data_IF_215099963431
#
_entry.id   IF_215099963431
#
_cell.length_a   1.000
_cell.length_b   1.000
_cell.length_c   1.000
_cell.angle_alpha   90.00
_cell.angle_beta   90.00
_cell.angle_gamma   90.00
#
_symmetry.space_group_name_H-M   'P 1'
#
loop_
_entity.id
_entity.type
_entity.pdbx_description
1 polymer ?
#
# COMPACT_ATOMS: atom_id res chain seq x y z
N UNK A 1 -1.02 -21.38 44.57
CA UNK A 1 -2.24 -21.16 45.23
C UNK A 1 -1.12 -21.69 46.71
N UNK A 2 -1.59 -21.48 48.10
CA UNK A 2 -1.08 -21.49 49.92
C UNK A 2 -2.15 -21.81 50.13
N UNK A 3 -2.55 -23.32 50.06
CA UNK A 3 -3.36 -23.90 50.25
C UNK A 3 -3.31 -23.78 52.35
N UNK A 4 -4.54 -23.02 53.15
CA UNK A 4 -4.31 -23.05 54.57
C UNK A 4 -4.48 -24.33 54.42
N UNK A 5 -3.96 -25.58 55.89
CA UNK A 5 -4.92 -26.49 56.68
C UNK A 5 -5.40 -25.93 57.90
N UNK A 6 -6.84 -26.36 58.12
CA UNK A 6 -7.37 -25.83 59.41
C UNK A 6 -6.91 -26.88 60.17
N UNK A 7 -6.00 -26.43 61.43
CA UNK A 7 -5.91 -27.36 62.77
C UNK A 7 -7.59 -27.39 63.10
N UNK A 8 -7.80 -28.73 63.80
CA UNK A 8 -9.34 -29.06 64.62
C UNK A 8 -9.55 -27.96 65.70
N UNK A 9 -9.03 -27.10 66.17
CA UNK A 9 -8.91 -26.13 67.35
C UNK A 9 -8.81 -24.78 66.40
N UNK A 10 -8.71 -24.23 65.44
CA UNK A 10 -8.76 -23.18 65.17
C UNK A 10 -10.07 -22.89 63.53
N UNK A 11 -11.22 -22.12 64.24
CA UNK A 11 -12.19 -21.64 63.12
C UNK A 11 -11.34 -20.70 61.77
N UNK A 12 -11.09 -20.79 60.90
CA UNK A 12 -10.51 -20.27 59.93
C UNK A 12 -11.90 -19.11 59.08
N UNK A 13 -12.20 -18.12 59.54
CA UNK A 13 -13.47 -16.88 59.28
C UNK A 13 -12.59 -16.28 57.64
N UNK A 14 -11.50 -16.39 57.26
CA UNK A 14 -11.24 -15.94 56.30
C UNK A 14 -9.90 -17.20 55.43
N UNK A 15 -9.81 -17.07 53.73
CA UNK A 15 -9.45 -17.81 52.91
C UNK A 15 -8.85 -16.88 51.31
N UNK A 16 -7.69 -16.65 52.18
CA UNK A 16 -6.72 -15.79 51.24
C UNK A 16 -6.44 -16.47 49.82
N UNK A 17 -6.99 -16.12 48.56
CA UNK A 17 -6.10 -16.42 47.04
C UNK A 17 -5.52 -15.38 46.71
N UNK A 18 -4.50 -15.50 46.14
CA UNK A 18 -3.16 -14.75 45.60
C UNK A 18 -3.24 -15.40 44.42
N UNK A 19 -3.60 -14.77 42.64
CA UNK A 19 -3.83 -15.00 41.71
C UNK A 19 -2.13 -13.94 40.91
N UNK A 20 -1.49 -14.33 40.23
CA UNK A 20 -0.69 -13.70 39.19
C UNK A 20 -1.45 -13.14 38.25
N UNK A 21 -1.29 -11.80 37.59
CA UNK A 21 -2.04 -11.12 36.95
C UNK A 21 -2.75 -12.13 35.80
N UNK A 22 -3.69 -11.75 34.63
CA UNK A 22 -3.49 -12.35 33.47
C UNK A 22 -2.57 -11.86 32.33
N UNK A 23 -2.16 -12.14 31.91
CA UNK A 23 -1.35 -11.51 31.22
C UNK A 23 -1.59 -12.28 29.28
N UNK A 24 -2.95 -12.87 29.34
CA UNK A 24 -3.61 -13.32 28.53
C UNK A 24 -4.54 -12.60 27.62
N UNK A 25 -4.93 -12.80 26.09
CA UNK A 25 -5.44 -11.78 25.65
C UNK A 25 -7.12 -11.91 26.26
N UNK A 26 -7.45 -13.11 26.45
CA UNK A 26 -8.62 -13.79 26.82
C UNK A 26 -9.00 -13.66 28.36
N UNK A 27 -10.10 -13.68 28.76
CA UNK A 27 -10.44 -14.04 30.33
C UNK A 27 -9.77 -15.29 30.90
N UNK A 28 -9.47 -15.20 32.23
CA UNK A 28 -9.40 -16.72 32.00
C UNK A 28 -10.29 -17.16 33.65
N UNK A 29 -10.70 -18.12 33.66
CA UNK A 29 -11.57 -18.53 34.85
C UNK A 29 -10.71 -20.07 35.25
N UNK A 30 -10.93 -20.23 36.60
CA UNK A 30 -10.65 -21.06 37.93
C UNK A 30 -12.02 -21.21 38.74
N UNK A 31 -12.21 -22.54 38.96
CA UNK A 31 -12.80 -23.09 40.24
C UNK A 31 -11.73 -23.83 41.08
N UNK A 32 -12.06 -22.88 42.58
CA UNK A 32 -11.52 -23.66 43.75
C UNK A 32 -12.69 -24.24 44.54
N UNK A 33 -12.41 -25.50 44.71
CA UNK A 33 -13.51 -26.30 45.66
C UNK A 33 -12.70 -26.22 47.01
N UNK A 34 -13.23 -26.13 47.43
CA UNK A 34 -13.10 -25.51 49.30
C UNK A 34 -13.87 -26.87 49.79
N UNK A 35 -13.28 -28.31 50.55
CA UNK A 35 -14.10 -29.14 51.41
C UNK A 35 -13.71 -28.54 52.19
N UNK A 36 -14.82 -29.01 53.14
CA UNK A 36 -14.93 -29.26 54.39
C UNK A 36 -14.76 -30.48 54.78
N UNK A 37 -13.27 -30.90 55.65
CA UNK A 37 -13.17 -31.89 56.17
C UNK A 37 -13.94 -32.75 57.12
N UNK A 38 -14.72 -32.22 58.11
CA UNK A 38 -15.32 -32.31 59.23
C UNK A 38 -16.74 -33.18 59.04
N UNK A 39 -17.80 -32.08 57.66
CA UNK A 39 -18.86 -32.69 57.27
C UNK A 39 -19.22 -33.03 55.70
N UNK A 40 -17.58 -33.09 55.18
CA UNK A 40 -17.38 -33.27 53.76
C UNK A 40 -18.47 -32.36 52.88
N UNK A 41 -18.71 -31.35 53.34
CA UNK A 41 -19.61 -30.45 52.53
C UNK A 41 -18.45 -29.70 51.28
N UNK A 42 -18.68 -29.33 49.90
CA UNK A 42 -17.72 -28.76 48.91
C UNK A 42 -18.78 -27.54 48.69
N UNK A 43 -17.70 -26.35 48.89
CA UNK A 43 -17.90 -25.48 48.17
C UNK A 43 -17.23 -24.96 47.48
N UNK A 44 -17.59 -24.46 45.73
CA UNK A 44 -17.51 -23.91 44.89
C UNK A 44 -17.29 -22.57 44.51
N UNK A 45 -15.75 -22.00 44.79
CA UNK A 45 -15.35 -20.35 44.43
C UNK A 45 -14.76 -19.71 42.80
N UNK A 46 -15.77 -19.75 41.89
CA UNK A 46 -15.00 -19.14 40.66
C UNK A 46 -14.34 -17.81 40.66
N UNK A 47 -12.83 -18.59 40.31
CA UNK A 47 -12.78 -16.96 40.37
C UNK A 47 -12.24 -16.95 38.67
N UNK A 48 -12.68 -15.17 38.35
CA UNK A 48 -12.56 -14.68 37.15
C UNK A 48 -11.53 -13.32 36.84
N UNK A 49 -10.18 -13.49 35.84
CA UNK A 49 -9.50 -12.75 35.66
C UNK A 49 -9.91 -12.21 34.37
N UNK A 50 -9.94 -10.59 34.22
CA UNK A 50 -10.03 -10.02 32.86
C UNK A 50 -8.89 -10.54 32.27
N UNK A 51 -8.90 -9.91 31.10
CA UNK A 51 -7.57 -9.99 30.00
C UNK A 51 -7.02 -9.05 30.23
N UNK A 52 -5.63 -8.59 30.44
CA UNK A 52 -4.66 -7.94 30.11
C UNK A 52 -5.27 -6.68 29.28
N UNK A 53 -6.00 -6.62 28.66
CA UNK A 53 -6.25 -5.29 27.34
C UNK A 53 -7.44 -5.67 26.90
N UNK A 54 -8.23 -4.44 26.84
CA UNK A 54 -9.62 -4.70 26.41
C UNK A 54 -9.89 -4.72 24.79
N UNK A 55 -10.14 -5.75 24.40
CA UNK A 55 -10.08 -6.06 22.84
C UNK A 55 -10.90 -5.29 22.03
N UNK A 56 -10.81 -4.29 20.99
CA UNK A 56 -11.35 -3.49 19.68
C UNK A 56 -11.94 -4.68 19.26
N UNK A 57 -13.04 -4.88 18.29
CA UNK A 57 -13.45 -6.06 17.54
C UNK A 57 -13.57 -5.56 15.84
N UNK A 58 -12.79 -6.35 15.07
CA UNK A 58 -12.59 -6.08 13.84
C UNK A 58 -13.71 -6.86 13.38
N UNK A 59 -14.91 -6.31 12.50
CA UNK A 59 -15.30 -7.43 11.55
C UNK A 59 -15.28 -6.89 10.86
N UNK A 60 -15.52 -8.64 9.58
CA UNK A 60 -15.22 -8.54 8.50
C UNK A 60 -15.95 -9.56 7.91
N UNK A 61 -16.28 -9.20 6.78
CA UNK A 61 -17.42 -9.84 5.71
C UNK A 61 -16.80 -9.85 4.70
N UNK A 62 -16.09 -11.60 4.20
CA UNK A 62 -15.47 -12.23 3.12
C UNK A 62 -16.73 -12.14 2.14
N UNK A 63 -17.93 -12.04 2.37
CA UNK A 63 -19.16 -12.24 0.96
C UNK A 63 -19.17 -10.67 0.30
N UNK A 64 -18.77 -9.55 1.18
CA UNK A 64 -18.64 -8.22 0.61
C UNK A 64 -17.40 -7.87 0.08
N UNK A 65 -17.77 -7.95 -1.41
CA UNK A 65 -16.32 -7.80 -2.46
C UNK A 65 -16.31 -6.54 -2.91
N UNK A 66 -15.06 -6.14 -3.06
CA UNK A 66 -14.30 -4.79 -3.91
C UNK A 66 -14.09 -4.78 -4.85
N UNK A 67 -12.42 -4.12 -5.32
CA UNK A 67 -11.83 -4.34 -6.10
C UNK A 67 -10.67 -5.33 -6.05
N UNK A 68 -10.35 -5.41 -6.84
CA UNK A 68 -8.67 -6.65 -6.81
C UNK A 68 -7.74 -5.48 -7.24
N UNK A 69 -6.73 -5.91 -6.73
CA UNK A 69 -5.51 -6.00 -6.16
C UNK A 69 -4.66 -6.07 -6.77
N UNK A 70 -4.12 -5.58 -7.64
CA UNK A 70 -3.06 -5.37 -8.77
C UNK A 70 -1.40 -5.62 -8.37
N UNK A 71 -1.38 -4.68 -7.26
CA UNK A 71 -0.23 -4.77 -6.98
C UNK A 71 0.73 -3.37 -6.05
N UNK A 72 1.83 -3.59 -6.15
CA UNK A 72 2.68 -2.27 -5.05
C UNK A 72 3.92 -2.78 -5.47
N UNK A 73 4.52 -1.14 -5.56
CA UNK A 73 6.22 -0.83 -5.89
C UNK A 73 6.74 0.35 -5.96
N UNK A 74 7.02 0.69 -7.11
CA UNK A 74 7.65 2.17 -7.31
C UNK A 74 8.52 2.37 -8.47
N UNK A 75 8.82 3.42 -8.61
CA UNK A 75 9.52 4.16 -10.12
C UNK A 75 11.38 3.55 -10.41
N UNK A 76 11.54 3.04 -11.07
CA UNK A 76 13.17 3.35 -11.51
C UNK A 76 13.38 3.73 -12.44
N UNK A 77 14.20 4.94 -12.68
CA UNK A 77 14.41 5.69 -13.79
C UNK A 77 16.28 5.93 -13.63
N UNK A 78 17.02 5.64 -13.65
CA UNK A 78 18.48 5.41 -13.84
C UNK A 78 19.39 6.83 -14.44
N UNK A 79 18.23 7.17 -15.71
CA UNK A 79 19.25 8.21 -16.15
C UNK A 79 18.63 9.90 -15.92
N UNK A 80 17.55 9.79 -15.40
CA UNK A 80 16.94 11.19 -14.87
C UNK A 80 16.55 11.17 -13.42
N UNK A 81 16.94 12.33 -12.51
CA UNK A 81 16.17 12.59 -11.20
C UNK A 81 16.84 11.65 -10.07
N UNK A 82 17.26 10.22 -10.66
CA UNK A 82 17.83 9.38 -9.27
C UNK A 82 18.98 9.20 -9.58
N UNK A 83 19.63 10.66 -9.82
CA UNK A 83 21.41 10.80 -9.77
C UNK A 83 22.14 9.53 -9.82
N UNK A 84 21.65 8.71 -11.34
CA UNK A 84 22.40 7.77 -11.48
C UNK A 84 22.83 6.81 -10.39
N UNK A 85 21.67 6.38 -9.43
CA UNK A 85 21.80 5.34 -8.39
C UNK A 85 21.13 4.31 -9.40
N UNK A 86 21.57 3.06 -9.44
CA UNK A 86 21.29 2.12 -10.07
C UNK A 86 21.16 1.13 -8.65
N UNK A 87 20.02 0.17 -8.96
CA UNK A 87 19.46 -1.09 -8.27
C UNK A 87 20.11 -2.15 -9.07
N UNK A 88 20.97 -2.61 -7.96
CA UNK A 88 21.69 -3.74 -8.37
C UNK A 88 20.96 -5.65 -8.24
N UNK A 89 21.12 -5.97 -9.12
CA UNK A 89 19.83 -7.49 -8.86
C UNK A 89 20.16 -7.90 -7.19
N UNK A 90 20.64 -7.40 -6.57
CA UNK A 90 20.58 -8.19 -5.26
C UNK A 90 19.56 -7.45 -4.59
N UNK A 91 19.69 -6.07 -4.92
CA UNK A 91 18.47 -5.57 -3.89
C UNK A 91 17.10 -5.44 -4.78
N UNK A 92 17.13 -5.88 -6.56
CA UNK A 92 16.27 -5.99 -6.99
C UNK A 92 15.60 -7.60 -6.38
N UNK A 93 16.42 -8.70 -6.31
CA UNK A 93 16.04 -9.73 -5.79
C UNK A 93 15.23 -9.72 -3.87
N UNK A 94 15.72 -8.31 -3.45
CA UNK A 94 14.94 -8.24 -2.01
C UNK A 94 14.08 -7.30 -1.71
N UNK A 95 13.76 -6.58 -2.84
CA UNK A 95 12.26 -5.73 -3.04
C UNK A 95 11.43 -6.79 -3.75
N UNK A 96 11.80 -7.47 -5.04
CA UNK A 96 10.83 -8.58 -5.69
C UNK A 96 11.00 -10.00 -5.63
N UNK A 97 12.25 -10.44 -5.64
CA UNK A 97 12.32 -12.10 -5.41
C UNK A 97 11.76 -12.85 -3.92
N UNK A 98 11.64 -13.75 -4.23
CA UNK A 98 11.14 -14.69 -2.99
C UNK A 98 11.56 -14.46 -1.65
N UNK A 99 10.61 -14.38 -0.82
CA UNK A 99 11.02 -13.94 1.01
C UNK A 99 11.84 -12.39 0.93
N UNK A 100 11.71 -11.48 0.11
CA UNK A 100 11.99 -10.17 -0.42
C UNK A 100 10.54 -9.44 0.21
N UNK A 101 10.74 -7.95 0.16
CA UNK A 101 9.89 -7.63 0.15
C UNK A 101 7.93 -7.77 -0.38
N UNK A 102 7.97 -8.26 -1.34
CA UNK A 102 6.82 -8.80 -2.01
C UNK A 102 6.26 -7.77 -3.25
N UNK A 103 7.28 -6.59 -3.50
CA UNK A 103 6.93 -5.89 -4.36
C UNK A 103 6.46 -6.96 -5.71
N UNK A 104 5.71 -5.90 -6.57
CA UNK A 104 5.20 -6.64 -7.58
C UNK A 104 4.24 -6.07 -8.91
N UNK A 105 5.24 -4.33 -8.95
CA UNK A 105 4.91 -3.28 -9.97
C UNK A 105 6.41 -2.69 -10.08
N UNK A 106 6.59 -2.57 -11.24
CA UNK A 106 7.85 -1.76 -11.54
C UNK A 106 7.43 -0.78 -12.57
N UNK A 107 7.67 0.32 -12.42
CA UNK A 107 7.21 1.70 -13.05
C UNK A 107 8.45 1.93 -13.86
N UNK A 108 8.37 2.35 -14.85
CA UNK A 108 9.82 2.63 -15.87
C UNK A 108 9.30 3.91 -17.19
N UNK A 109 10.92 5.16 -17.41
CA UNK A 109 10.41 5.73 -17.87
C UNK A 109 10.38 5.30 -19.56
N UNK A 110 9.38 5.81 -20.33
CA UNK A 110 9.63 5.88 -21.90
C UNK A 110 10.96 7.50 -22.12
N UNK A 111 11.80 6.80 -21.81
CA UNK A 111 13.03 8.27 -22.63
C UNK A 111 12.53 8.63 -23.88
N UNK A 112 12.93 9.88 -24.52
CA UNK A 112 12.53 10.42 -25.46
C UNK A 112 13.65 9.98 -26.43
N UNK A 113 14.66 9.89 -25.87
CA UNK A 113 16.00 9.36 -26.88
C UNK A 113 15.64 7.84 -27.16
N UNK A 114 15.73 7.30 -27.97
CA UNK A 114 15.67 5.57 -28.36
C UNK A 114 17.32 5.07 -28.07
N UNK A 115 18.38 5.90 -27.95
CA UNK A 115 19.37 5.45 -27.01
C UNK A 115 19.64 5.25 -25.90
N UNK A 116 18.63 5.75 -25.03
CA UNK A 116 18.72 5.73 -23.65
C UNK A 116 17.13 4.17 -23.42
N UNK A 117 16.72 3.75 -23.63
CA UNK A 117 15.56 3.01 -23.75
C UNK A 117 16.27 1.75 -23.25
N UNK A 118 17.73 1.26 -23.21
CA UNK A 118 18.04 -0.04 -22.70
C UNK A 118 18.56 0.55 -21.01
N UNK A 119 18.70 1.97 -20.20
CA UNK A 119 19.02 1.96 -19.44
C UNK A 119 17.91 1.19 -17.97
N UNK A 120 16.85 0.69 -18.68
CA UNK A 120 16.14 0.03 -17.81
C UNK A 120 16.06 -1.49 -17.33
N UNK A 121 15.89 -1.99 -19.13
CA UNK A 121 16.46 -3.36 -19.76
C UNK A 121 16.15 -4.14 -18.32
N UNK A 122 17.35 -4.29 -17.84
CA UNK A 122 18.13 -5.92 -16.52
C UNK A 122 16.92 -5.40 -15.59
N UNK A 123 17.00 -4.30 -15.26
CA UNK A 123 15.88 -4.02 -13.86
C UNK A 123 14.53 -4.65 -13.98
N UNK A 124 13.84 -4.25 -15.37
CA UNK A 124 12.72 -4.61 -15.57
C UNK A 124 12.59 -6.27 -16.00
N UNK A 125 13.84 -6.52 -16.69
CA UNK A 125 13.81 -8.12 -17.00
C UNK A 125 14.03 -8.76 -15.48
N UNK A 126 14.77 -8.77 -14.65
CA UNK A 126 14.93 -8.80 -12.90
C UNK A 126 13.21 -8.98 -12.39
N UNK A 127 13.29 -7.68 -12.38
CA UNK A 127 11.62 -8.09 -11.63
C UNK A 127 10.06 -8.46 -12.44
N UNK A 128 10.50 -8.46 -13.20
CA UNK A 128 9.26 -9.49 -14.14
C UNK A 128 9.66 -11.09 -13.97
N UNK A 129 10.95 -11.55 -13.88
CA UNK A 129 11.52 -13.21 -13.92
C UNK A 129 10.94 -13.47 -12.09
N UNK A 130 10.58 -12.17 -11.23
CA UNK A 130 9.69 -12.36 -9.66
C UNK A 130 8.68 -12.10 -10.14
N UNK A 131 7.81 -12.04 -10.92
CA UNK A 131 6.24 -12.09 -11.27
C UNK A 131 5.77 -10.42 -11.35
N UNK A 132 7.14 -9.34 -11.41
CA UNK A 132 6.29 -7.95 -11.13
C UNK A 132 5.28 -7.39 -12.53
N UNK A 133 4.45 -6.97 -12.51
CA UNK A 133 4.08 -5.94 -13.42
C UNK A 133 5.26 -5.12 -13.68
N UNK A 134 5.17 -4.84 -15.54
CA UNK A 134 6.36 -3.65 -15.59
C UNK A 134 5.12 -3.19 -16.08
N UNK A 135 5.32 -1.34 -16.57
CA UNK A 135 4.42 -0.52 -16.95
C UNK A 135 5.54 0.70 -17.30
N UNK A 136 5.46 1.17 -18.05
CA UNK A 136 6.13 2.34 -18.61
C UNK A 136 5.41 3.78 -18.83
N UNK A 137 5.93 4.46 -19.02
CA UNK A 137 5.06 6.18 -18.67
C UNK A 137 6.09 7.55 -19.46
N UNK A 138 5.66 8.16 -20.76
CA UNK A 138 6.48 9.09 -20.78
C UNK A 138 6.47 10.42 -20.17
N UNK A 139 7.90 11.12 -19.89
CA UNK A 139 7.55 12.37 -19.73
C UNK A 139 7.77 13.57 -20.58
N UNK A 140 8.36 13.33 -21.31
CA UNK A 140 9.02 14.13 -22.87
C UNK A 140 8.61 13.72 -23.54
N UNK A 141 7.99 14.29 -24.81
CA UNK A 141 8.21 14.21 -26.19
C UNK A 141 9.61 14.89 -27.02
N UNK A 142 9.86 14.41 -27.83
CA UNK A 142 11.17 14.28 -28.72
C UNK A 142 10.52 15.80 -29.40
N UNK A 143 12.30 16.46 -28.81
CA UNK A 143 12.27 18.31 -29.68
C UNK A 143 11.90 18.21 -30.46
N UNK A 144 11.83 17.22 -31.68
CA UNK A 144 11.13 17.04 -33.27
C UNK A 144 10.05 17.25 -33.40
N UNK A 145 9.29 16.79 -32.31
CA UNK A 145 7.71 16.22 -32.57
C UNK A 145 7.10 17.75 -31.29
N UNK A 146 7.62 18.53 -30.77
CA UNK A 146 7.58 19.62 -29.99
C UNK A 146 7.40 21.15 -30.81
N UNK A 147 6.59 21.45 -30.04
CA UNK A 147 6.84 23.13 -29.85
C UNK A 147 6.77 24.08 -28.68
N UNK A 148 6.84 25.00 -28.30
CA UNK A 148 6.94 26.22 -27.63
C UNK A 148 5.41 26.43 -27.09
N UNK A 149 4.62 26.63 -26.38
CA UNK A 149 3.36 27.35 -26.08
C UNK A 149 3.43 27.91 -24.77
N UNK A 150 2.58 29.15 -24.77
CA UNK A 150 2.50 29.63 -23.12
C UNK A 150 1.16 29.38 -22.32
N UNK A 151 1.14 28.44 -21.32
CA UNK A 151 0.49 28.44 -20.07
C UNK A 151 0.30 29.17 -19.25
N UNK A 152 -0.47 29.85 -19.45
CA UNK A 152 -0.72 30.81 -17.70
C UNK A 152 0.63 31.88 -17.78
N UNK A 153 0.87 32.47 -18.86
CA UNK A 153 2.24 33.33 -19.01
C UNK A 153 3.69 32.45 -18.90
N UNK A 154 4.04 31.27 -18.45
CA UNK A 154 5.58 30.27 -18.79
C UNK A 154 5.05 29.33 -20.22
N UNK A 155 6.10 29.54 -20.62
CA UNK A 155 6.56 29.08 -22.09
C UNK A 155 6.55 27.44 -21.44
N UNK A 156 6.10 26.47 -22.19
CA UNK A 156 5.70 25.15 -21.75
C UNK A 156 5.84 24.15 -23.26
N UNK A 157 6.68 23.44 -22.92
CA UNK A 157 6.66 22.40 -24.25
C UNK A 157 5.26 21.56 -24.33
N UNK A 158 5.36 21.37 -25.76
CA UNK A 158 3.57 20.71 -26.34
C UNK A 158 3.75 19.92 -27.65
N UNK A 159 3.49 18.78 -27.38
CA UNK A 159 3.51 18.23 -28.50
C UNK A 159 2.32 18.61 -29.65
N UNK A 160 3.20 18.87 -30.97
CA UNK A 160 2.07 18.92 -32.06
C UNK A 160 1.34 18.26 -32.29
N UNK A 161 0.17 18.97 -33.01
CA UNK A 161 -1.08 17.69 -33.16
C UNK A 161 -1.00 16.89 -33.89
N UNK A 162 -0.51 17.80 -35.15
CA UNK A 162 0.53 17.11 -36.42
C UNK A 162 1.15 15.88 -36.33
N UNK A 163 1.92 16.03 -35.22
CA UNK A 163 2.64 14.68 -34.59
C UNK A 163 2.18 13.68 -33.77
N UNK A 164 0.87 13.76 -33.57
CA UNK A 164 0.29 12.56 -32.51
C UNK A 164 0.68 11.06 -32.97
N UNK A 165 0.21 11.15 -34.34
CA UNK A 165 0.64 9.62 -34.56
C UNK A 165 2.26 9.55 -34.94
N UNK A 166 3.33 10.17 -35.08
CA UNK A 166 4.36 9.89 -34.93
C UNK A 166 4.72 9.56 -33.51
N UNK A 167 4.10 10.10 -32.93
CA UNK A 167 4.48 10.51 -31.33
C UNK A 167 4.03 8.56 -30.60
N UNK A 168 2.47 8.29 -31.02
CA UNK A 168 1.47 7.08 -31.17
C UNK A 168 3.05 6.15 -31.29
N UNK A 169 3.58 6.05 -32.93
CA UNK A 169 4.51 5.10 -33.13
C UNK A 169 6.07 5.25 -32.29
N UNK A 170 6.35 6.29 -32.03
CA UNK A 170 7.21 5.89 -30.67
C UNK A 170 6.88 5.42 -29.28
N UNK A 171 6.05 5.41 -29.12
CA UNK A 171 5.24 4.73 -27.85
C UNK A 171 5.41 2.97 -28.37
N UNK A 172 5.13 3.01 -29.51
CA UNK A 172 4.74 1.42 -30.11
C UNK A 172 6.35 0.97 -30.75
N UNK A 173 6.78 1.61 -31.11
CA UNK A 173 8.20 1.53 -31.12
C UNK A 173 9.07 0.79 -29.54
N UNK A 174 9.09 1.61 -28.67
CA UNK A 174 9.27 1.66 -27.34
C UNK A 174 9.11 0.27 -26.76
N UNK A 175 7.42 -0.38 -27.23
CA UNK A 175 6.90 -1.28 -26.72
C UNK A 175 7.60 -2.28 -27.24
N UNK A 176 8.08 -2.69 -28.47
CA UNK A 176 8.37 -3.34 -29.56
C UNK A 176 9.64 -3.68 -28.86
N UNK A 177 10.43 -2.49 -28.65
CA UNK A 177 12.04 -2.68 -28.33
C UNK A 177 12.16 -3.28 -26.72
N UNK A 178 11.46 -3.00 -25.83
CA UNK A 178 11.14 -4.03 -24.35
C UNK A 178 11.12 -5.22 -24.60
N UNK A 179 9.89 -5.66 -25.64
CA UNK A 179 9.61 -6.86 -25.93
C UNK A 179 10.56 -7.85 -26.75
N UNK A 180 11.63 -7.11 -27.54
CA UNK A 180 12.47 -8.16 -28.43
C UNK A 180 13.56 -7.77 -27.05
N UNK A 181 13.99 -6.92 -26.28
CA UNK A 181 15.10 -7.33 -25.27
C UNK A 181 13.97 -7.87 -24.01
N UNK A 182 13.22 -9.33 -24.27
CA UNK A 182 12.74 -9.94 -23.32
C UNK A 182 12.23 -9.49 -22.03
N UNK A 183 11.83 -8.06 -21.88
CA UNK A 183 10.29 -7.35 -21.35
C UNK A 183 9.04 -7.42 -22.00
N UNK A 184 8.40 -7.97 -21.17
CA UNK A 184 6.68 -7.60 -21.72
C UNK A 184 6.24 -6.89 -20.84
N UNK A 185 5.58 -5.58 -21.56
CA UNK A 185 5.02 -4.49 -20.73
C UNK A 185 3.41 -4.84 -20.43
N UNK A 186 3.36 -5.08 -19.16
CA UNK A 186 1.93 -5.10 -18.95
C UNK A 186 0.88 -3.41 -19.26
N UNK A 187 1.60 -2.29 -19.47
CA UNK A 187 0.41 -1.45 -19.33
C UNK A 187 1.53 0.10 -19.98
N UNK A 188 1.17 1.06 -20.97
CA UNK A 188 2.15 2.18 -20.93
C UNK A 188 0.87 2.83 -20.81
N UNK A 189 1.33 4.50 -20.52
CA UNK A 189 0.71 5.74 -20.34
C UNK A 189 0.72 6.40 -21.48
N UNK A 190 0.05 7.43 -21.80
CA UNK A 190 0.15 8.40 -22.58
C UNK A 190 1.12 9.29 -22.41
N UNK A 191 0.84 9.62 -20.74
CA UNK A 191 1.88 10.98 -20.44
C UNK A 191 1.38 11.39 -19.22
N UNK A 192 3.19 11.23 -18.69
CA UNK A 192 3.08 11.44 -17.23
C UNK A 192 3.10 13.34 -17.13
N UNK A 193 1.83 13.58 -15.82
CA UNK A 193 1.16 14.83 -15.41
C UNK A 193 1.31 16.02 -16.20
N UNK A 194 0.26 15.42 -17.80
CA UNK A 194 0.06 15.96 -18.77
C UNK A 194 -0.66 17.57 -18.43
N UNK A 195 -0.88 17.72 -16.93
CA UNK A 195 -0.96 19.16 -16.58
C UNK A 195 -0.15 19.50 -15.81
N UNK A 196 1.43 19.08 -16.49
CA UNK A 196 2.70 19.77 -15.86
C UNK A 196 3.48 20.42 -16.75
N UNK A 197 4.20 20.77 -16.80
CA UNK A 197 5.10 21.57 -17.38
C UNK A 197 6.81 20.56 -18.38
N UNK A 198 6.63 19.21 -18.11
CA UNK A 198 6.72 18.53 -19.18
C UNK A 198 7.15 18.18 -20.40
N UNK A 199 6.14 17.65 -20.97
CA UNK A 199 5.09 17.66 -22.07
C UNK A 199 3.54 18.05 -21.87
N UNK A 200 2.94 19.70 -21.56
CA UNK A 200 1.62 20.12 -21.54
C UNK A 200 0.78 18.99 -22.56
N UNK A 201 -0.46 18.74 -22.06
CA UNK A 201 -1.44 18.47 -23.08
C UNK A 201 -2.89 19.16 -21.87
N UNK A 202 -3.53 19.74 -22.95
CA UNK A 202 -5.09 20.28 -22.36
C UNK A 202 -5.45 18.40 -22.22
N UNK A 203 -7.03 19.04 -21.27
CA UNK A 203 -7.61 17.57 -20.97
C UNK A 203 -8.35 17.28 -23.04
N UNK A 204 -8.65 18.07 -23.21
CA UNK A 204 -9.17 17.52 -24.77
C UNK A 204 -7.74 16.97 -25.50
N UNK A 205 -7.01 17.21 -25.75
CA UNK A 205 -6.21 16.83 -26.59
C UNK A 205 -5.28 15.68 -26.06
N UNK A 206 -5.54 14.66 -24.58
CA UNK A 206 -5.42 13.81 -24.01
C UNK A 206 -6.50 12.99 -24.50
N UNK A 207 -7.93 13.44 -24.40
CA UNK A 207 -9.15 12.26 -24.60
C UNK A 207 -8.61 12.40 -26.56
N UNK A 208 -8.49 13.11 -27.45
CA UNK A 208 -8.48 12.86 -28.89
C UNK A 208 -7.38 12.31 -29.14
N UNK A 209 -6.27 12.45 -28.82
CA UNK A 209 -5.07 11.25 -29.01
C UNK A 209 -5.16 9.80 -28.40
N UNK A 210 -5.80 9.68 -27.26
CA UNK A 210 -6.46 8.06 -27.09
C UNK A 210 -7.18 7.27 -27.73
N UNK A 211 -8.71 8.83 -28.10
CA UNK A 211 -9.47 8.39 -29.27
C UNK A 211 -8.84 7.84 -30.47
N UNK A 212 -7.57 8.48 -30.98
CA UNK A 212 -7.26 8.59 -32.10
C UNK A 212 -5.98 7.40 -32.70
N UNK A 213 -5.27 7.12 -31.49
CA UNK A 213 -4.52 6.08 -31.21
C UNK A 213 -4.41 5.47 -30.93
N UNK A 214 -5.29 5.43 -29.10
CA UNK A 214 -5.19 4.42 -28.87
C UNK A 214 -5.25 3.02 -29.02
N UNK A 215 -6.33 2.50 -29.81
CA UNK A 215 -6.70 1.29 -30.50
C UNK A 215 -5.36 0.85 -31.26
N UNK A 216 -4.36 1.50 -32.03
CA UNK A 216 -3.51 1.26 -32.91
C UNK A 216 -2.35 0.92 -31.22
N UNK A 217 -2.20 1.48 -30.35
CA UNK A 217 -1.09 0.97 -29.54
C UNK A 217 -1.56 0.06 -28.77
N UNK A 218 -2.84 -0.48 -28.57
CA UNK A 218 -3.06 -1.54 -27.77
C UNK A 218 -3.17 -2.88 -28.82
N UNK A 219 -3.09 -2.70 -30.09
CA UNK A 219 -2.83 -3.77 -31.12
C UNK A 219 -1.26 -4.26 -31.00
N UNK A 220 -0.50 -3.84 -30.59
CA UNK A 220 1.30 -4.43 -29.50
C UNK A 220 0.63 -5.36 -28.46
N UNK A 221 -0.82 -5.48 -27.98
CA UNK A 221 -1.09 -6.35 -26.90
C UNK A 221 -1.39 -5.37 -24.81
N UNK A 222 -0.39 -4.02 -25.52
CA UNK A 222 -0.49 -3.50 -24.13
C UNK A 222 -1.57 -2.90 -23.74
N UNK A 223 -1.45 -2.86 -22.23
CA UNK A 223 -2.96 -1.97 -21.90
C UNK A 223 -2.60 -0.35 -22.19
N UNK A 224 -3.74 0.25 -22.02
CA UNK A 224 -3.34 1.99 -22.28
C UNK A 224 -4.09 2.80 -20.92
N UNK A 225 -3.34 3.52 -20.15
CA UNK A 225 -3.68 4.33 -18.97
C UNK A 225 -3.60 5.82 -19.43
N UNK A 226 -4.31 6.06 -18.67
CA UNK A 226 -4.84 7.36 -18.62
C UNK A 226 -5.58 8.10 -17.52
N UNK A 227 -5.60 9.81 -17.55
CA UNK A 227 -4.66 10.17 -17.57
C UNK A 227 -3.47 10.59 -17.06
N UNK A 228 -3.36 9.75 -15.74
CA UNK A 228 -1.78 10.31 -15.21
C UNK A 228 -1.93 11.46 -14.89
N UNK A 229 -2.50 12.39 -14.93
CA UNK A 229 -2.36 14.00 -13.77
C UNK A 229 -1.86 13.47 -12.13
N UNK A 230 -1.40 14.85 -12.28
CA UNK A 230 -0.41 15.19 -11.09
C UNK A 230 -1.41 15.06 -9.53
N UNK A 231 -2.49 15.08 -10.09
CA UNK A 231 -3.39 15.06 -8.58
C UNK A 231 -4.45 14.35 -8.51
N UNK A 232 -4.57 13.51 -9.73
CA UNK A 232 -5.73 13.04 -10.45
C UNK A 232 -7.14 14.35 -10.28
N UNK A 233 -6.84 15.03 -10.89
CA UNK A 233 -7.92 16.27 -11.61
C UNK A 233 -9.14 15.85 -11.46
N UNK A 234 -10.34 15.88 -11.69
CA UNK A 234 -11.27 15.71 -12.08
C UNK A 234 -11.55 16.87 -13.94
N UNK A 235 -10.69 17.67 -13.85
CA UNK A 235 -10.78 18.38 -15.50
C UNK A 235 -9.97 17.96 -15.94
N UNK A 236 -9.10 16.49 -15.99
CA UNK A 236 -8.30 15.29 -16.81
C UNK A 236 -9.10 14.11 -16.46
N UNK A 237 -9.62 13.37 -15.64
CA UNK A 237 -9.99 12.26 -15.49
C UNK A 237 -11.21 12.08 -15.80
N UNK A 238 -12.03 13.32 -15.92
CA UNK A 238 -13.89 12.84 -15.82
C UNK A 238 -13.95 13.01 -17.75
N UNK A 239 -12.91 14.12 -18.59
CA UNK A 239 -13.08 13.77 -19.60
C UNK A 239 -12.71 12.12 -20.69
N UNK A 240 -11.98 11.81 -19.61
CA UNK A 240 -11.49 10.36 -20.31
C UNK A 240 -12.71 9.65 -19.74
N UNK A 241 -13.38 9.61 -18.75
CA UNK A 241 -14.50 8.72 -18.33
C UNK A 241 -15.95 8.92 -18.83
N UNK A 242 -15.90 10.16 -19.48
CA UNK A 242 -17.09 10.97 -19.71
C UNK A 242 -17.42 10.32 -21.74
N UNK A 243 -16.09 10.63 -22.40
CA UNK A 243 -16.22 10.30 -23.52
C UNK A 243 -15.86 8.99 -23.73
N UNK A 244 -17.06 8.14 -24.84
CA UNK A 244 -16.83 6.93 -24.87
C UNK A 244 -15.95 6.67 -25.21
N UNK A 245 -15.93 7.13 -26.48
CA UNK A 245 -14.54 6.67 -27.43
C UNK A 245 -12.99 6.73 -26.49
N UNK A 246 -13.01 7.67 -25.76
CA UNK A 246 -11.48 7.66 -25.15
C UNK A 246 -11.56 6.29 -24.36
N UNK A 247 -12.86 6.11 -23.40
CA UNK A 247 -13.19 5.34 -22.28
C UNK A 247 -13.13 3.76 -22.70
N UNK A 248 -13.40 3.91 -24.16
CA UNK A 248 -13.39 2.40 -24.98
C UNK A 248 -11.50 2.26 -25.25
N UNK A 249 -10.64 2.97 -24.94
CA UNK A 249 -9.37 2.59 -25.46
C UNK A 249 -8.37 2.88 -24.52
N UNK A 250 -9.31 3.01 -22.95
CA UNK A 250 -8.66 3.62 -21.32
C UNK A 250 -8.82 2.24 -20.92
N UNK A 251 -7.54 1.42 -20.57
CA UNK A 251 -8.10 0.22 -19.78
C UNK A 251 -7.83 0.33 -18.20
N UNK A 252 -6.55 1.24 -17.67
CA UNK A 252 -6.82 1.99 -16.64
C UNK A 252 -6.89 2.95 -16.49
N UNK A 253 -7.36 3.68 -15.28
CA UNK A 253 -7.35 5.23 -14.92
C UNK A 253 -6.48 5.22 -14.06
N UNK A 254 -5.34 6.05 -14.16
CA UNK A 254 -4.32 6.41 -13.76
C UNK A 254 -4.00 7.84 -13.22
N UNK A 255 -3.65 8.08 -12.08
CA UNK A 255 -3.23 9.45 -11.71
C UNK A 255 -2.67 9.80 -10.17
N UNK A 256 -1.84 10.85 -10.20
CA UNK A 256 -0.93 10.72 -8.76
C UNK A 256 -1.99 11.48 -7.81
N UNK A 257 -1.11 11.91 -6.44
CA UNK A 257 -1.90 12.65 -5.10
C UNK A 257 -0.95 13.96 -4.82
N UNK A 258 0.00 14.54 -5.73
CA UNK A 258 1.06 15.39 -5.27
C UNK A 258 0.24 16.41 -4.86
N UNK A 259 -1.17 16.46 -4.89
CA UNK A 259 -2.06 17.98 -4.59
C UNK A 259 -2.75 17.34 -3.28
N UNK A 260 -2.47 16.60 -2.17
CA UNK A 260 -2.66 16.29 -0.96
C UNK A 260 -3.52 15.35 -1.06
N UNK A 261 -3.96 14.18 -0.47
CA UNK A 261 -4.60 13.38 -0.08
C UNK A 261 -4.78 12.89 1.32
N UNK A 262 -3.76 12.76 2.10
CA UNK A 262 -3.86 12.67 3.55
C UNK A 262 -3.34 13.82 4.18
N UNK A 263 -2.65 15.08 3.44
CA UNK A 263 -2.37 16.22 4.19
C UNK A 263 -3.65 17.11 5.01
N UNK A 264 -4.17 16.38 6.37
CA UNK A 264 -5.01 16.85 6.80
C UNK A 264 -5.41 18.67 7.28
N UNK A 265 -3.97 19.51 6.50
CA UNK A 265 -4.03 20.92 7.32
C UNK A 265 -4.60 21.49 5.96
N UNK A 266 -4.76 20.44 4.69
CA UNK A 266 -5.25 21.34 3.66
C UNK A 266 -6.60 20.65 3.47
N UNK A 267 -7.89 21.73 3.46
CA UNK A 267 -9.38 21.67 2.90
C UNK A 267 -9.94 21.05 1.77
N UNK A 268 -8.59 20.84 0.76
CA UNK A 268 -8.60 20.15 -0.28
C UNK A 268 -8.52 18.87 -0.12
N UNK A 269 -7.86 17.93 0.79
CA UNK A 269 -7.72 16.29 0.88
C UNK A 269 -9.27 15.77 0.96
N UNK A 270 -10.26 16.63 1.94
CA UNK A 270 -11.60 15.91 1.91
C UNK A 270 -12.43 15.73 0.87
N UNK A 271 -12.11 16.85 -0.37
CA UNK A 271 -12.60 16.48 -1.69
C UNK A 271 -12.24 16.40 -2.72
N UNK A 272 -11.08 15.23 -2.69
CA UNK A 272 -9.62 14.58 -3.48
C UNK A 272 -10.65 13.74 -3.21
N UNK A 273 -10.57 13.42 -1.94
CA UNK A 273 -10.78 11.67 -1.45
C UNK A 273 -12.07 11.31 -1.56
N UNK A 274 -13.12 11.97 -1.71
CA UNK A 274 -15.01 12.01 -2.29
C UNK A 274 -15.02 11.61 -3.25
N UNK A 275 -14.24 12.45 -4.34
CA UNK A 275 -13.83 12.42 -5.67
C UNK A 275 -13.04 10.91 -6.34
N UNK A 276 -11.94 10.57 -5.71
CA UNK A 276 -11.40 9.74 -5.99
C UNK A 276 -12.45 7.99 -5.68
N UNK A 277 -12.81 8.39 -4.27
CA UNK A 277 -13.59 7.10 -3.82
C UNK A 277 -15.57 7.27 -4.63
N UNK A 278 -15.77 8.18 -5.87
CA UNK A 278 -16.79 8.25 -6.30
C UNK A 278 -16.38 7.40 -7.95
N UNK A 279 -15.17 7.81 -8.26
CA UNK A 279 -14.80 6.99 -9.52
C UNK A 279 -15.33 5.36 -9.83
N UNK A 280 -14.84 4.52 -8.57
CA UNK A 280 -14.77 3.07 -8.71
C UNK A 280 -16.59 2.69 -9.79
N UNK A 281 -17.57 3.21 -9.31
CA UNK A 281 -18.73 3.13 -9.64
C UNK A 281 -18.82 3.54 -11.31
N UNK A 282 -18.55 4.67 -11.67
CA UNK A 282 -17.76 5.43 -12.92
C UNK A 282 -17.21 4.65 -13.62
N UNK A 283 -16.17 4.00 -13.32
CA UNK A 283 -15.35 2.99 -14.25
C UNK A 283 -15.73 1.70 -15.04
N UNK A 284 -17.05 1.48 -14.49
CA UNK A 284 -17.59 0.04 -15.16
C UNK A 284 -16.35 -1.18 -15.36
N UNK A 285 -15.99 -1.55 -13.95
CA UNK A 285 -15.18 -2.53 -13.67
C UNK A 285 -13.75 -2.31 -14.62
N UNK A 286 -13.42 -1.40 -14.94
CA UNK A 286 -11.96 -0.94 -14.86
C UNK A 286 -11.41 -0.65 -14.17
N UNK A 287 -9.48 -0.31 -13.62
CA UNK A 287 -9.41 -0.28 -12.24
C UNK A 287 -8.87 0.94 -12.25
N UNK A 288 -8.84 1.66 -10.91
CA UNK A 288 -7.82 2.93 -10.79
C UNK A 288 -6.58 2.23 -10.15
N UNK A 289 -5.41 3.36 -10.83
CA UNK A 289 -4.00 2.92 -10.09
C UNK A 289 -3.27 4.47 -9.64
N UNK A 290 -3.25 4.46 -8.72
CA UNK A 290 -2.49 5.37 -8.21
C UNK A 290 -1.22 5.49 -8.49
N UNK A 291 0.01 5.80 -9.34
CA UNK A 291 1.05 5.35 -10.26
C UNK A 291 2.17 6.64 -9.87
N UNK A 292 1.91 7.44 -8.67
CA UNK A 292 3.32 8.34 -8.48
C UNK A 292 2.63 9.08 -7.30
N UNK A 293 3.71 8.74 -6.10
CA UNK A 293 3.68 9.60 -5.30
C UNK A 293 4.48 9.54 -4.02
N UNK A 294 5.52 10.71 -3.53
CA UNK A 294 6.44 10.78 -2.69
C UNK A 294 5.95 11.75 -1.39
N UNK A 295 6.84 11.63 -0.43
CA UNK A 295 6.77 12.15 0.69
C UNK A 295 7.87 12.67 1.08
N UNK A 296 8.67 13.95 0.48
CA UNK A 296 10.06 14.62 1.72
C UNK A 296 9.75 15.99 2.07
N UNK A 297 8.47 16.12 2.94
CA UNK A 297 8.10 17.88 3.40
C UNK A 297 8.95 17.82 4.03
N UNK A 298 9.60 16.48 5.14
CA UNK A 298 10.65 17.21 6.09
C UNK A 298 11.52 18.17 5.90
N UNK A 299 12.27 18.32 4.65
CA UNK A 299 13.83 18.33 4.11
C UNK A 299 13.47 20.26 4.34
N UNK A 300 13.27 20.95 5.30
CA UNK A 300 13.02 22.75 5.55
C UNK A 300 13.99 22.69 6.46
N UNK A 301 15.06 22.66 6.90
CA UNK A 301 16.08 22.52 7.38
C UNK A 301 17.33 21.90 6.58
N UNK A 302 18.52 22.94 6.68
CA UNK A 302 19.82 22.29 6.50
C UNK A 302 20.56 20.79 7.45
N UNK A 303 19.99 20.84 8.75
CA UNK A 303 20.11 20.02 9.38
C UNK A 303 19.36 18.74 9.67
N UNK A 304 19.93 17.56 8.86
CA UNK A 304 19.35 15.95 8.43
C UNK A 304 18.56 15.84 9.88
N UNK A 305 18.95 15.70 10.87
CA UNK A 305 18.01 15.56 12.19
C UNK A 305 16.50 16.00 12.17
N UNK A 306 16.51 16.96 11.51
CA UNK A 306 15.27 17.66 12.01
C UNK A 306 14.16 17.42 10.78
N UNK A 307 15.12 16.48 9.39
CA UNK A 307 14.20 16.63 8.36
C UNK A 307 13.08 15.28 8.87
N UNK A 308 11.65 15.50 8.73
CA UNK A 308 10.31 14.33 9.38
C UNK A 308 10.04 13.17 8.28
N UNK A 309 10.47 13.01 7.55
CA UNK A 309 10.47 11.97 6.24
C UNK A 309 11.38 10.73 7.00
N UNK A 310 12.21 11.27 7.77
CA UNK A 310 12.98 10.44 8.32
C UNK A 310 12.09 9.43 9.60
N UNK A 311 11.17 9.87 10.06
CA UNK A 311 11.15 9.72 11.28
C UNK A 311 9.74 8.60 11.30
N UNK A 312 9.74 7.55 12.00
CA UNK A 312 8.75 6.74 11.84
C UNK A 312 7.39 7.13 12.14
N UNK A 313 7.03 8.46 12.61
CA UNK A 313 5.75 8.53 12.93
C UNK A 313 4.90 9.01 11.44
N UNK A 314 6.43 9.66 11.10
CA UNK A 314 5.59 10.69 9.54
C UNK A 314 5.65 9.39 8.49
N UNK A 315 6.54 8.66 8.40
CA UNK A 315 6.23 7.57 7.44
C UNK A 315 4.83 6.90 7.79
N UNK A 316 4.55 6.48 8.84
CA UNK A 316 3.43 5.85 9.31
C UNK A 316 1.98 6.99 8.58
N UNK A 317 2.01 8.23 9.52
CA UNK A 317 1.02 9.39 8.93
C UNK A 317 0.51 9.51 7.52
N UNK A 318 1.95 9.29 6.81
CA UNK A 318 1.73 9.90 5.55
C UNK A 318 1.67 8.60 4.41
N UNK A 319 2.85 7.73 4.58
CA UNK A 319 2.48 7.00 3.89
C UNK A 319 1.79 5.75 4.12
N UNK A 320 1.53 5.09 5.22
CA UNK A 320 1.09 4.25 5.99
C UNK A 320 -0.41 4.64 5.27
N UNK A 321 -0.67 5.46 6.32
CA UNK A 321 -2.31 6.06 6.21
C UNK A 321 -2.91 6.54 4.09
N UNK A 322 -1.90 6.71 3.60
CA UNK A 322 -2.22 7.38 2.34
C UNK A 322 -2.61 5.82 1.56
N UNK A 323 -1.75 4.84 1.60
CA UNK A 323 -1.64 3.73 0.70
C UNK A 323 -3.89 3.31 1.24
N UNK A 324 -3.94 3.20 3.17
CA UNK A 324 -4.85 2.66 3.59
C UNK A 324 -6.16 3.50 2.76
N UNK A 325 -5.65 4.92 2.33
CA UNK A 325 -7.16 5.38 2.31
C UNK A 325 -7.39 5.70 0.77
N UNK A 326 -6.51 5.23 -0.11
CA UNK A 326 -5.79 4.08 -1.50
C UNK A 326 -6.75 3.18 -1.53
N UNK A 327 -6.40 2.16 -0.38
CA UNK A 327 -7.22 0.76 -0.76
C UNK A 327 -8.61 1.59 -0.34
N UNK A 328 -9.11 2.00 0.68
CA UNK A 328 -10.79 2.38 0.51
C UNK A 328 -11.04 3.12 0.10
N UNK A 329 -10.66 3.49 -1.05
CA UNK A 329 -10.96 4.69 -2.08
C UNK A 329 -11.38 3.68 -3.38
N UNK A 330 -11.17 2.41 -3.52
CA UNK A 330 -10.74 1.60 -4.35
C UNK A 330 -9.96 1.22 -5.12
N UNK A 331 -8.46 2.22 -5.03
CA UNK A 331 -7.17 1.73 -6.12
C UNK A 331 -6.76 0.50 -5.98
N UNK A 332 -6.22 0.20 -7.51
CA UNK A 332 -6.11 -0.98 -7.16
C UNK A 332 -4.46 -1.55 -7.47
N UNK A 333 -4.00 -0.55 -7.84
CA UNK A 333 -2.30 -0.71 -7.34
C UNK A 333 -1.39 0.92 -7.18
N UNK A 334 -0.79 0.78 -6.15
CA UNK A 334 0.10 2.22 -5.10
C UNK A 334 1.59 1.66 -6.02
N UNK A 335 1.98 2.91 -6.76
CA UNK A 335 3.24 3.13 -7.25
C UNK A 335 3.92 4.53 -6.03
N UNK A 336 5.06 3.89 -5.97
CA UNK A 336 6.20 4.95 -5.11
C UNK A 336 7.17 5.45 -5.97
N UNK A 337 7.31 6.68 -5.56
CA UNK A 337 8.46 7.60 -6.13
C UNK A 337 9.51 7.62 -5.08
N UNK A 338 10.68 7.35 -4.98
CA UNK A 338 11.17 6.06 -5.98
C UNK A 338 11.24 4.73 -5.13
N UNK A 339 11.79 3.84 -5.68
CA UNK A 339 12.26 2.65 -5.18
C UNK A 339 13.51 2.83 -4.34
N UNK A 340 14.76 3.00 -5.11
CA UNK A 340 15.71 3.56 -4.54
C UNK A 340 16.23 5.20 -4.56
N UNK A 341 16.13 6.02 -3.53
CA UNK A 341 16.40 7.49 -3.19
C UNK A 341 16.62 7.74 -1.43
N UNK A 342 17.14 8.87 -1.21
CA UNK A 342 16.94 9.55 -0.04
C UNK A 342 15.12 9.36 0.69
N UNK A 343 14.55 9.86 -0.39
CA UNK A 343 12.79 9.91 0.12
C UNK A 343 12.11 8.32 -0.18
N UNK A 344 13.16 7.50 -0.77
CA UNK A 344 12.43 6.22 -1.00
C UNK A 344 11.97 4.98 -0.04
N UNK A 345 12.01 3.43 -0.75
CA UNK A 345 11.64 2.45 -0.47
C UNK A 345 12.97 1.74 0.26
N UNK A 346 13.65 2.71 -0.04
CA UNK A 346 15.67 2.31 -0.03
C UNK A 346 16.34 3.12 -0.26
N UNK A 347 17.46 3.15 0.66
CA UNK A 347 18.26 4.12 1.06
C UNK A 347 19.32 4.45 0.03
N UNK A 348 19.50 5.51 -0.57
CA UNK A 348 20.86 5.86 -1.60
C UNK A 348 22.12 6.43 -0.86
N UNK A 349 23.05 6.82 -1.73
CA UNK A 349 24.20 7.61 -1.05
C UNK A 349 24.29 9.14 -1.03
N UNK A 350 22.85 9.48 -0.88
CA UNK A 350 22.46 11.01 -0.03
C UNK A 350 22.47 10.60 0.94
N UNK A 351 23.49 11.97 1.59
CA UNK A 351 23.48 12.53 3.08
C UNK A 351 22.25 12.36 3.59
N UNK A 352 20.82 12.29 3.17
CA UNK A 352 19.69 12.64 3.50
C UNK A 352 19.25 11.63 3.29
N UNK A 353 19.90 10.31 3.39
CA UNK A 353 18.91 8.90 3.29
C UNK A 353 18.72 8.92 4.72
N UNK A 354 18.20 8.16 5.90
CA UNK A 354 17.55 7.45 6.46
C UNK A 354 18.69 6.15 6.81
N UNK A 355 18.68 5.79 5.66
CA UNK A 355 19.46 4.30 6.30
C UNK A 355 21.11 4.48 5.08
N UNK A 356 21.48 3.16 5.12
CA UNK A 356 22.43 3.05 4.18
C UNK A 356 22.02 2.86 2.73
N UNK A 357 23.14 2.71 2.13
CA UNK A 357 22.86 2.79 0.73
C UNK A 357 22.49 0.90 0.76
N UNK A 358 21.76 0.69 -0.04
CA UNK A 358 20.48 -0.45 -0.29
C UNK A 358 19.71 -1.06 0.77
N UNK A 359 19.62 -0.11 2.12
CA UNK A 359 18.64 -1.03 3.25
C UNK A 359 18.14 -0.06 3.03
N UNK A 360 17.15 -1.05 3.19
CA UNK A 360 15.19 -0.78 3.19
C UNK A 360 14.89 0.21 4.13
N UNK A 361 14.25 1.66 3.66
CA UNK A 361 13.98 2.38 4.49
C UNK A 361 12.10 1.69 4.88
N UNK A 362 11.90 2.46 6.27
CA UNK A 362 10.78 2.94 6.99
C UNK A 362 9.26 2.37 6.19
N UNK A 363 9.61 3.58 5.00
CA UNK A 363 8.83 3.49 3.85
C UNK A 363 8.62 2.46 3.11
N UNK A 364 9.74 1.21 2.95
CA UNK A 364 9.68 0.28 2.29
C UNK A 364 9.26 -0.74 2.87
N UNK A 365 9.51 -1.03 4.19
CA UNK A 365 8.82 -1.83 5.25
C UNK A 365 7.12 -1.54 5.02
N UNK A 366 6.42 -0.55 5.31
CA UNK A 366 5.20 -0.28 5.30
C UNK A 366 4.38 -0.64 3.93
N UNK A 367 5.23 -0.49 3.05
CA UNK A 367 4.95 -0.43 1.57
C UNK A 367 4.53 -2.31 1.38
N UNK A 368 5.48 -2.97 2.28
CA UNK A 368 5.80 -4.57 2.46
C UNK A 368 4.57 -5.39 2.87
N UNK A 369 4.00 -4.53 3.93
CA UNK A 369 2.76 -4.91 4.51
C UNK A 369 1.65 -4.91 3.58
N UNK A 370 1.49 -4.38 2.77
CA UNK A 370 0.03 -4.08 1.52
C UNK A 370 1.02 -5.15 0.39
N UNK A 371 2.18 -5.38 -0.08
CA UNK A 371 2.60 -5.54 -1.14
C UNK A 371 2.23 -7.11 -0.95
N UNK A 372 3.15 -7.83 0.12
CA UNK A 372 2.73 -9.44 1.14
C UNK A 372 1.82 -9.96 1.03
N UNK A 373 0.56 -8.93 1.79
CA UNK A 373 -0.52 -9.67 2.23
C UNK A 373 -1.88 -8.95 1.03
N UNK A 374 -1.63 -8.11 0.47
CA UNK A 374 -2.62 -7.70 -0.40
C UNK A 374 -2.83 -8.06 -1.93
N UNK A 375 -1.51 -7.82 -2.70
CA UNK A 375 -1.30 -8.15 -4.00
C UNK A 375 -1.95 -9.41 -4.37
N UNK A 376 -2.76 -9.72 -5.82
CA UNK A 376 -3.44 -10.50 -6.36
C UNK A 376 -4.55 -11.38 -5.65
N UNK A 377 -5.03 -10.37 -4.26
CA UNK A 377 -6.22 -11.01 -4.06
C UNK A 377 -7.35 -9.71 -4.14
N UNK A 378 -8.72 -9.99 -3.65
CA UNK A 378 -9.51 -8.78 -3.58
C UNK A 378 -9.87 -8.68 -2.23
N UNK A 379 -10.01 -6.75 -2.63
CA UNK A 379 -10.34 -6.11 -1.15
C UNK A 379 -11.59 -7.02 -0.88
N UNK A 380 -11.64 -6.76 0.46
CA UNK A 380 -12.94 -7.30 1.25
C UNK A 380 -13.78 -6.47 2.56
N UNK A 381 -14.86 -6.16 2.92
CA UNK A 381 -15.38 -5.52 4.13
C UNK A 381 -14.52 -5.82 5.05
N UNK A 382 -14.07 -4.76 5.59
CA UNK A 382 -13.51 -5.14 7.27
C UNK A 382 -14.05 -3.40 7.96
N UNK A 383 -14.71 -3.36 9.00
CA UNK A 383 -15.09 -2.71 9.89
C UNK A 383 -14.50 -2.32 11.68
N UNK A 384 -14.09 -1.47 12.10
CA UNK A 384 -13.92 -1.60 13.34
C UNK A 384 -14.78 0.07 14.06
N UNK A 385 -14.81 -0.40 15.27
CA UNK A 385 -15.51 0.95 16.24
C UNK A 385 -14.62 1.94 16.45
N UNK A 386 -13.06 1.61 16.22
CA UNK A 386 -11.98 2.35 17.03
C UNK A 386 -11.57 3.13 15.97
N UNK A 387 -11.56 4.61 15.94
CA UNK A 387 -11.15 5.67 15.25
C UNK A 387 -9.76 6.03 15.22
N UNK A 388 -9.05 5.28 16.01
CA UNK A 388 -7.28 5.16 15.96
C UNK A 388 -6.71 4.35 15.52
N UNK A 389 -7.89 3.11 15.17
CA UNK A 389 -7.31 1.95 14.12
C UNK A 389 -8.15 2.13 13.02
N UNK A 390 -6.80 1.85 11.49
CA UNK A 390 -7.36 1.62 10.51
C UNK A 390 -7.28 0.38 10.21
N UNK A 391 -8.01 -0.34 9.35
CA UNK A 391 -8.03 -1.74 9.07
C UNK A 391 -8.75 -2.06 7.69
N UNK A 392 -8.07 -2.60 6.53
CA UNK A 392 -8.13 -3.15 5.48
C UNK A 392 -8.43 -4.88 5.31
N UNK A 393 -9.29 -5.42 4.80
CA UNK A 393 -8.88 -7.25 4.37
C UNK A 393 -8.99 -7.29 2.89
N UNK A 394 -8.47 -8.44 2.77
CA UNK A 394 -8.33 -9.17 1.37
C UNK A 394 -8.69 -10.86 1.60
N UNK A 395 -9.32 -10.82 0.34
CA UNK A 395 -9.16 -12.54 0.04
C UNK A 395 -8.36 -12.72 -1.13
N UNK A 396 -8.13 -14.52 -1.02
CA UNK A 396 -7.76 -14.50 -2.24
C UNK A 396 -8.58 -15.50 -3.10
N UNK A 397 -8.16 -15.73 -4.25
CA UNK A 397 -9.08 -16.02 -5.52
C UNK A 397 -9.53 -17.37 -4.76
N UNK A 398 -9.05 -18.02 -4.04
CA UNK A 398 -9.62 -19.75 -4.13
C UNK A 398 -10.47 -19.74 -2.43
N UNK A 399 -10.70 -18.57 -1.90
CA UNK A 399 -11.47 -17.61 -0.74
C UNK A 399 -11.08 -18.81 0.42
N UNK A 400 -9.73 -19.50 0.94
CA UNK A 400 -9.34 -20.01 1.39
C UNK A 400 -8.13 -19.19 2.69
N UNK A 401 -7.86 -17.93 2.48
CA UNK A 401 -7.16 -16.98 2.81
C UNK A 401 -7.53 -15.70 2.83
N UNK A 402 -7.82 -15.51 4.14
CA UNK A 402 -8.27 -13.69 4.75
C UNK A 402 -6.28 -13.16 5.28
N UNK A 403 -6.76 -12.31 4.44
CA UNK A 403 -5.23 -11.53 4.45
C UNK A 403 -5.95 -9.81 5.03
N UNK A 404 -4.96 -9.20 6.50
CA UNK A 404 -5.67 -7.93 7.49
C UNK A 404 -4.43 -7.08 7.60
N UNK A 405 -4.43 -5.82 6.94
CA UNK A 405 -3.60 -4.68 7.37
C UNK A 405 -3.85 -4.19 8.14
N UNK A 406 -3.45 -3.60 9.17
CA UNK A 406 -3.83 -2.78 10.30
C UNK A 406 -3.16 -1.36 10.45
N UNK A 407 -3.57 -0.19 10.69
CA UNK A 407 -2.77 0.63 11.37
C UNK A 407 -3.10 1.13 12.50
N UNK A 408 -2.20 1.07 13.93
CA UNK A 408 -2.46 1.96 14.78
C UNK A 408 -2.17 3.25 15.04
N UNK A 409 -2.86 4.37 15.11
CA UNK A 409 -2.46 5.71 15.26
C UNK A 409 -2.28 6.03 16.75
N UNK A 410 -2.74 5.33 17.63
CA UNK A 410 -2.71 5.53 18.99
C UNK A 410 -1.03 5.23 19.16
N UNK A 411 -0.94 6.52 20.46
CA UNK A 411 0.20 5.84 20.94
C UNK A 411 0.32 4.45 22.42
N UNK A 412 -0.58 3.85 22.31
CA UNK A 412 -0.95 2.70 23.33
C UNK A 412 -0.95 1.47 22.56
N UNK A 413 -1.01 0.60 23.04
CA UNK A 413 -1.21 -1.06 22.77
C UNK A 413 -2.69 -1.19 22.10
N UNK A 414 -3.19 -1.51 21.29
CA UNK A 414 -4.04 -2.41 21.20
C UNK A 414 -4.56 -3.47 20.88
N UNK A 415 -5.85 -4.61 21.53
CA UNK A 415 -5.60 -5.53 21.40
C UNK A 415 -6.82 -5.68 20.45
N UNK A 416 -6.67 -6.07 19.41
CA UNK A 416 -7.35 -6.53 17.97
C UNK A 416 -8.14 -7.93 18.06
N UNK A 417 -9.64 -7.97 18.65
CA UNK A 417 -10.43 -9.42 17.88
C UNK A 417 -10.97 -9.14 16.97
N UNK A 418 -10.44 -10.26 16.21
CA UNK A 418 -10.99 -10.80 14.59
C UNK A 418 -11.86 -11.81 15.17
N UNK A 419 -12.61 -11.84 15.07
CA UNK A 419 -13.73 -13.21 14.47
C UNK A 419 -13.74 -13.59 12.89
N UNK A 420 -13.73 -15.34 12.73
CA UNK A 420 -13.36 -15.10 11.88
C UNK A 420 -13.59 -16.90 11.56
N UNK A 421 -15.03 -17.12 11.25
CA UNK A 421 -15.97 -18.73 11.13
C UNK A 421 -14.70 -19.73 9.91
N UNK A 422 -14.35 -20.37 10.73
CA UNK A 422 -13.61 -21.58 9.60
C UNK A 422 -12.31 -20.91 10.02
N UNK A 423 -11.64 -20.33 10.58
CA UNK A 423 -10.08 -19.91 10.90
C UNK A 423 -9.87 -21.00 11.63
N UNK A 424 -8.17 -21.63 10.73
CA UNK A 424 -7.32 -22.73 11.15
C UNK A 424 -6.05 -22.16 11.76
N UNK A 425 -5.72 -21.03 11.39
CA UNK A 425 -4.06 -20.62 11.47
C UNK A 425 -4.23 -19.11 11.42
N UNK A 426 -3.59 -18.61 12.57
CA UNK A 426 -3.21 -16.74 12.36
C UNK A 426 -1.69 -16.93 12.42
N UNK A 427 -1.23 -15.98 11.44
CA UNK A 427 0.35 -15.41 11.48
C UNK A 427 0.03 -13.88 11.37
N UNK A 428 0.97 -13.24 12.35
CA UNK A 428 1.34 -11.89 12.09
C UNK A 428 2.38 -11.47 12.71
N UNK A 429 2.80 -10.10 11.86
CA UNK A 429 3.91 -9.44 11.57
C UNK A 429 3.50 -7.67 11.72
N UNK A 430 4.45 -7.40 12.30
CA UNK A 430 4.61 -6.02 12.79
C UNK A 430 6.15 -5.09 12.38
N UNK A 431 5.23 -4.12 11.90
CA UNK A 431 6.39 -2.50 11.48
C UNK A 431 6.22 -1.43 12.43
N UNK A 432 6.89 -1.13 13.17
CA UNK A 432 7.26 0.47 14.16
C UNK A 432 8.13 0.79 13.68
N UNK A 433 8.62 1.80 15.36
CA UNK A 433 9.57 2.32 15.27
C UNK A 433 11.26 1.43 15.02
N UNK A 434 10.64 0.51 15.94
CA UNK A 434 11.98 -0.20 16.14
C UNK A 434 11.62 -1.85 15.37
N UNK A 435 10.79 -2.12 15.11
CA UNK A 435 10.55 -3.29 14.36
C UNK A 435 10.06 -3.07 12.66
N UNK A 436 10.45 -4.20 11.90
CA UNK A 436 10.74 -4.15 10.73
C UNK A 436 10.23 -5.73 10.10
N UNK A 437 8.81 -5.40 9.99
CA UNK A 437 8.02 -6.71 9.41
C UNK A 437 8.08 -8.15 10.22
N UNK A 438 8.67 -8.25 11.39
CA UNK A 438 8.72 -9.17 12.63
C UNK A 438 7.66 -9.45 13.61
N UNK A 439 7.85 -10.84 13.45
CA UNK A 439 6.89 -11.97 13.94
C UNK A 439 6.44 -11.74 15.26
N UNK A 440 5.14 -10.98 15.72
CA UNK A 440 4.37 -11.21 16.47
C UNK A 440 3.30 -12.18 17.06
N UNK A 441 3.51 -12.58 18.19
CA UNK A 441 2.52 -13.74 18.57
C UNK A 441 1.10 -12.88 18.21
N UNK A 442 0.12 -14.41 17.99
CA UNK A 442 -1.65 -14.20 18.16
C UNK A 442 -1.78 -15.36 19.34
N UNK A 443 -3.02 -14.91 19.49
CA UNK A 443 -4.05 -15.85 20.50
C UNK A 443 -5.25 -16.36 19.83
N UNK A 444 -5.42 -17.61 19.88
CA UNK A 444 -7.18 -17.94 19.43
C UNK A 444 -7.77 -17.57 19.88
N UNK A 445 -9.18 -17.59 19.60
CA UNK A 445 -10.22 -17.13 20.53
C UNK A 445 -10.82 -18.46 20.95
N UNK A 446 -11.58 -18.34 22.06
CA UNK A 446 -11.99 -20.23 22.91
C UNK A 446 -12.38 -20.53 21.82
N UNK A 447 -13.49 -20.30 20.83
CA UNK A 447 -14.25 -20.99 20.08
C UNK A 447 -13.58 -21.48 19.01
N UNK A 448 -12.27 -21.18 19.04
CA UNK A 448 -11.45 -21.37 17.47
C UNK A 448 -12.06 -20.45 16.22
N UNK A 449 -12.86 -20.22 16.79
CA UNK A 449 -13.17 -19.45 15.55
C UNK A 449 -12.58 -17.41 15.36
N UNK A 450 -11.81 -17.35 15.25
CA UNK A 450 -11.07 -16.00 15.18
C UNK A 450 -9.76 -15.55 16.23
N UNK A 451 -9.01 -14.73 16.10
CA UNK A 451 -8.01 -14.35 16.82
C UNK A 451 -7.86 -12.89 17.44
N UNK A 452 -7.03 -12.90 18.33
CA UNK A 452 -6.87 -11.79 19.31
C UNK A 452 -5.41 -11.34 18.39
N UNK A 453 -4.96 -10.21 18.30
CA UNK A 453 -3.70 -9.65 17.51
C UNK A 453 -3.37 -8.19 18.45
N UNK A 454 -2.21 -8.30 19.55
CA UNK A 454 -1.43 -7.06 19.78
C UNK A 454 -1.06 -5.99 18.28
N UNK A 455 -1.30 -5.11 18.68
CA UNK A 455 -0.57 -3.49 17.77
C UNK A 455 0.01 -2.92 19.29
N UNK A 456 1.16 -2.51 18.66
CA UNK A 456 1.75 -1.34 19.30
C UNK A 456 1.48 -0.07 19.28
N UNK A 457 1.44 0.81 20.11
CA UNK A 457 1.21 2.03 19.69
C UNK A 457 1.91 2.35 18.43
N UNK A 458 1.23 3.31 17.63
CA UNK A 458 1.70 3.93 16.57
C UNK A 458 2.66 2.54 15.58
N UNK A 459 1.96 1.78 14.74
CA UNK A 459 2.56 0.63 14.38
C UNK A 459 1.13 0.19 13.06
N UNK A 460 2.04 -0.80 12.55
CA UNK A 460 1.36 -1.11 11.03
C UNK A 460 1.62 -2.82 11.76
N UNK A 461 0.75 -3.49 11.29
CA UNK A 461 0.59 -4.86 11.60
C UNK A 461 -0.38 -5.60 10.45
N UNK A 462 -0.04 -6.44 9.84
CA UNK A 462 -0.33 -7.42 9.19
C UNK A 462 -0.57 -8.67 9.36
N UNK A 463 -1.68 -9.46 9.15
CA UNK A 463 -2.45 -10.45 9.49
C UNK A 463 -2.60 -11.78 9.05
N UNK A 464 -2.26 -12.79 8.23
CA UNK A 464 -2.98 -13.63 7.32
C UNK A 464 -3.83 -14.68 8.01
N UNK A 465 -4.81 -15.13 7.63
CA UNK A 465 -5.84 -16.35 8.82
C UNK A 465 -5.73 -16.94 7.75
N UNK A 466 -5.79 -18.46 7.42
CA UNK A 466 -6.32 -19.17 7.22
C UNK A 466 -7.30 -19.84 7.29
N UNK A 467 -8.31 -20.58 6.18
CA UNK A 467 -9.47 -20.92 6.61
C UNK A 467 -9.83 -22.20 6.38
#
# INVERSE_FOLDING_TARGET
MSGGSSDREKQYTKIQVVCNANASMKQRTQTIHITDLTNKQTTDLLIEQEPAFKSVTLNIDPTVKYQPIAGFGGMYNPKIWCGGNLISARQLDQMYGEGGLGYSILRLMVYPNESDWNADVEAAKAAQANGAIVFACPWDCTDALSEQIKVNGKEVKHLKKENYGAYADHLIRYINFMKQNGVDLYAISVQNEPDMDFTYWTPQEVVDFVKQYGAKIRETGVRLMSPEACGTPPEYTDPIINDAGAFAQTDIIAGHLYQGFTDLDNGYVKNRHDYICGLYPRIHGKTWWMTEHLFNDGEKSDDPSAWEFQKWQYCLNHLGKEIHMCMEGYCSAYVYWYLKRFYGLMGDNDKRSPVGEGEIAKNGYIMAHYAQYATGTTRIKAVTNNTGICATAYINETGNEVTVVLLNFTGATQCIKIPLAGMKRANAVETNENKNMEVISTEMLESGEGVYVLLSGNSIVSVRLTL
#
